data_IF_845698930583
#
_entry.id   IF_845698930583
#
_cell.length_a   1.000
_cell.length_b   1.000
_cell.length_c   1.000
_cell.angle_alpha   90.00
_cell.angle_beta   90.00
_cell.angle_gamma   90.00
#
_symmetry.space_group_name_H-M   'P 1'
#
loop_
_entity.id
_entity.type
_entity.pdbx_description
1 polymer ?
#
# COMPACT_ATOMS: atom_id res chain seq x y z
N UNK A 1 2.02 5.80 13.58
CA UNK A 1 2.70 6.96 13.03
C UNK A 1 2.07 8.24 12.94
N UNK A 2 2.77 9.65 12.48
CA UNK A 2 1.85 10.30 12.48
C UNK A 2 2.54 11.22 10.81
N UNK A 3 1.50 11.70 9.66
CA UNK A 3 2.11 11.93 8.63
C UNK A 3 3.11 13.02 8.95
N UNK A 4 3.73 14.10 9.86
CA UNK A 4 4.86 14.28 10.21
C UNK A 4 6.31 13.66 9.97
N UNK A 5 5.93 12.59 10.83
CA UNK A 5 6.97 11.95 10.99
C UNK A 5 7.31 10.90 9.30
N UNK A 6 6.31 10.48 8.41
CA UNK A 6 6.49 10.09 7.50
C UNK A 6 7.38 10.93 6.59
N UNK A 7 6.52 12.37 6.27
CA UNK A 7 7.25 13.32 5.96
C UNK A 7 8.65 13.69 6.13
N UNK A 8 9.62 13.50 7.57
CA UNK A 8 10.50 13.74 7.97
C UNK A 8 11.09 12.38 7.38
N UNK A 9 11.08 10.92 7.63
CA UNK A 9 11.61 10.04 6.88
C UNK A 9 11.82 10.54 5.08
N UNK A 10 11.16 10.76 4.55
CA UNK A 10 10.91 11.31 3.01
C UNK A 10 11.80 12.20 2.81
N UNK A 11 12.15 12.96 3.49
CA UNK A 11 13.09 14.41 3.38
C UNK A 11 14.64 13.77 3.70
N UNK A 12 14.69 13.25 4.78
CA UNK A 12 16.06 12.46 4.79
C UNK A 12 16.19 11.61 3.81
N UNK A 13 15.37 10.38 2.84
CA UNK A 13 15.50 9.65 2.07
C UNK A 13 15.65 10.29 0.88
N UNK A 14 15.02 11.14 0.77
CA UNK A 14 15.43 11.56 -1.08
C UNK A 14 15.78 13.26 -0.61
N UNK A 15 17.05 13.42 0.23
CA UNK A 15 17.91 14.50 0.52
C UNK A 15 16.61 15.68 0.08
N UNK A 16 15.58 16.03 0.32
CA UNK A 16 14.45 17.22 -0.36
C UNK A 16 14.11 17.79 1.54
N UNK A 17 13.64 19.34 0.89
CA UNK A 17 13.57 19.81 2.70
C UNK A 17 12.26 19.37 2.96
N UNK A 18 12.09 19.99 4.27
CA UNK A 18 10.85 19.17 5.05
C UNK A 18 9.23 19.42 4.42
N UNK A 19 9.57 20.85 4.21
CA UNK A 19 8.35 21.55 3.00
C UNK A 19 7.81 20.64 2.28
N UNK A 20 9.26 20.20 1.06
CA UNK A 20 8.66 19.63 -0.35
C UNK A 20 8.62 18.05 0.15
N UNK A 21 8.87 17.62 1.55
CA UNK A 21 8.51 16.61 1.72
C UNK A 21 7.41 16.22 2.15
N UNK A 22 6.99 17.16 3.00
CA UNK A 22 5.14 17.21 3.33
C UNK A 22 4.61 17.57 1.85
N UNK A 23 4.42 18.42 1.16
CA UNK A 23 3.70 18.85 -0.06
C UNK A 23 3.82 17.34 -1.04
N UNK A 24 4.79 17.13 -1.16
CA UNK A 24 4.90 15.86 -1.66
C UNK A 24 3.32 14.57 -1.40
N UNK A 25 4.45 14.23 0.05
CA UNK A 25 3.59 13.46 0.52
C UNK A 25 2.05 13.77 0.50
N UNK A 26 1.75 14.74 0.91
CA UNK A 26 0.14 15.05 1.20
C UNK A 26 -0.74 15.30 -0.45
N UNK A 27 0.08 15.56 -1.62
CA UNK A 27 -0.26 15.24 -3.08
C UNK A 27 -0.50 13.85 -2.83
N UNK A 28 0.66 12.80 -2.57
CA UNK A 28 0.11 11.44 -3.13
C UNK A 28 -1.15 11.11 -2.17
N UNK A 29 -1.38 11.20 -1.03
CA UNK A 29 -2.57 11.01 -0.18
C UNK A 29 -3.66 11.61 -0.61
N UNK A 30 -3.98 12.88 -1.12
CA UNK A 30 -4.89 13.67 -1.62
C UNK A 30 -4.86 12.44 -3.50
N UNK A 31 -4.40 12.37 -3.89
CA UNK A 31 -4.75 11.37 -5.06
C UNK A 31 -5.45 10.39 -5.15
N UNK A 32 -4.45 9.42 -4.17
CA UNK A 32 -5.35 8.29 -3.52
C UNK A 32 -6.78 8.65 -3.37
N UNK A 33 -7.05 9.31 -2.20
CA UNK A 33 -8.46 9.47 -1.68
C UNK A 33 -9.47 10.42 -2.71
N UNK A 34 -8.88 10.68 -3.51
CA UNK A 34 -9.53 11.72 -4.72
C UNK A 34 -9.97 10.20 -5.89
N UNK A 35 -8.69 9.35 -5.95
CA UNK A 35 -9.65 8.06 -6.90
C UNK A 35 -10.50 7.62 -6.07
N UNK A 36 -10.27 7.14 -5.01
CA UNK A 36 -10.94 5.82 -4.05
C UNK A 36 -12.87 6.70 -4.22
N UNK A 37 -12.44 7.72 -3.75
CA UNK A 37 -14.22 8.83 -3.87
C UNK A 37 -14.57 8.42 -5.06
N UNK A 38 -13.95 7.91 -6.59
CA UNK A 38 -14.05 7.82 -7.54
C UNK A 38 -14.46 6.66 -8.28
N UNK A 39 -14.68 5.45 -6.96
CA UNK A 39 -15.36 4.70 -6.85
C UNK A 39 -13.57 3.72 -8.08
N UNK A 40 -12.61 4.45 -8.31
CA UNK A 40 -10.82 3.85 -8.77
C UNK A 40 -9.86 3.73 -7.64
N UNK A 41 -9.45 2.32 -7.83
CA UNK A 41 -8.60 1.53 -7.31
C UNK A 41 -7.40 2.69 -7.21
N UNK A 42 -6.37 2.77 -6.27
CA UNK A 42 -5.50 3.54 -5.98
C UNK A 42 -4.09 2.57 -5.80
N UNK A 43 -3.51 2.37 -6.66
CA UNK A 43 -2.36 1.91 -6.36
C UNK A 43 -0.80 2.68 -5.67
N UNK A 44 -0.48 2.21 -4.48
CA UNK A 44 0.57 2.81 -3.96
C UNK A 44 2.21 1.64 -4.02
N UNK A 45 2.62 1.91 -4.67
CA UNK A 45 4.14 1.24 -4.68
C UNK A 45 4.78 0.81 -3.26
N UNK A 46 4.99 -0.73 -3.64
CA UNK A 46 6.24 -1.00 -2.37
C UNK A 46 5.20 -0.87 -1.20
N UNK A 47 3.80 -0.54 -1.29
CA UNK A 47 2.73 -0.75 0.03
C UNK A 47 1.69 -1.67 -0.41
N UNK A 48 1.06 -1.66 -1.65
CA UNK A 48 -0.22 -2.37 -2.30
C UNK A 48 -1.39 -1.46 -2.68
N UNK A 49 -2.27 -2.05 -2.86
CA UNK A 49 -3.61 -0.86 -3.84
C UNK A 49 -4.63 -1.31 -2.51
N UNK A 50 -5.22 0.36 -2.80
CA UNK A 50 -6.47 0.01 -2.02
C UNK A 50 -7.79 0.40 -3.63
N UNK A 51 -8.86 -0.43 -2.19
CA UNK A 51 -9.99 -0.96 -3.33
C UNK A 51 -11.11 0.43 -2.49
N UNK A 52 -11.76 0.89 -3.51
CA UNK A 52 -12.63 1.56 -3.36
C UNK A 52 -14.05 0.59 -2.85
N UNK A 53 -15.18 0.98 -2.52
CA UNK A 53 -16.74 0.21 -2.41
C UNK A 53 -17.09 0.82 -0.82
N UNK A 54 -18.35 0.04 -1.03
CA UNK A 54 -19.15 -0.32 0.83
C UNK A 54 -18.16 -0.81 1.76
N UNK A 55 -17.39 -1.64 1.36
CA UNK A 55 -16.14 -2.47 2.51
C UNK A 55 -14.86 -1.49 2.06
N UNK A 56 -14.10 -0.55 2.06
CA UNK A 56 -13.00 -0.71 1.63
C UNK A 56 -11.73 -1.38 1.92
N UNK A 57 -11.07 -1.50 0.85
CA UNK A 57 -10.05 -2.55 0.95
C UNK A 57 -8.70 -2.12 0.64
N UNK A 58 -7.55 -2.96 1.41
CA UNK A 58 -6.25 -2.73 1.18
C UNK A 58 -5.57 -4.09 0.70
N UNK A 59 -5.13 -4.40 -0.59
CA UNK A 59 -4.86 -5.59 -0.80
C UNK A 59 -2.63 -5.54 -0.92
N UNK A 60 -1.97 -5.64 0.19
CA UNK A 60 -0.47 -5.39 0.37
C UNK A 60 0.01 -6.02 -1.03
N UNK A 61 1.05 -5.52 -0.90
CA UNK A 61 1.95 -6.20 -2.41
C UNK A 61 2.72 -7.34 -1.37
N UNK A 62 2.40 -8.11 -2.35
CA UNK A 62 3.37 -9.23 -2.04
C UNK A 62 4.78 -9.39 -2.44
N UNK A 63 5.63 -9.09 -1.94
CA UNK A 63 6.97 -8.56 -2.25
C UNK A 63 6.91 -9.95 -2.35
N UNK A 64 7.99 -10.33 -3.56
CA UNK A 64 8.62 -12.06 -4.48
C UNK A 64 9.88 -12.17 -3.70
N UNK A 65 10.40 -11.49 -2.42
CA UNK A 65 11.26 -11.81 -1.96
C UNK A 65 11.34 -12.72 -0.70
N UNK A 66 11.42 -14.13 -0.15
CA UNK A 66 11.35 -14.72 0.23
C UNK A 66 10.38 -16.03 0.14
N UNK A 67 11.18 -17.37 0.20
CA UNK A 67 11.06 -18.69 0.10
C UNK A 67 9.95 -19.13 1.04
N UNK A 68 8.80 -19.44 1.19
CA UNK A 68 8.03 -19.81 2.12
C UNK A 68 6.21 -19.53 1.70
N UNK A 69 5.55 -20.05 0.03
CA UNK A 69 4.38 -20.82 0.22
C UNK A 69 3.75 -21.54 -0.49
N UNK A 70 4.92 -22.83 -0.36
CA UNK A 70 4.63 -23.88 -0.82
C UNK A 70 4.03 -24.75 0.68
N UNK A 71 2.61 -24.19 0.74
CA UNK A 71 1.44 -24.81 1.63
C UNK A 71 0.17 -25.14 1.06
N UNK A 72 0.52 -26.17 0.05
CA UNK A 72 -0.30 -26.50 -1.08
C UNK A 72 -1.38 -27.39 0.02
N UNK A 73 -2.63 -27.04 0.30
CA UNK A 73 -3.76 -27.18 0.97
C UNK A 73 -4.11 -28.50 0.38
N UNK A 74 -3.39 -29.66 0.21
CA UNK A 74 -4.55 -30.46 -0.25
C UNK A 74 -4.46 -32.14 0.74
N UNK A 75 -4.88 -31.34 1.86
CA UNK A 75 -5.64 -32.22 3.02
C UNK A 75 -7.01 -32.58 2.22
N UNK A 76 -6.88 -34.30 1.90
CA UNK A 76 -7.69 -35.27 2.22
C UNK A 76 -9.06 -35.05 1.45
N UNK A 77 -9.07 -36.27 0.61
CA UNK A 77 -10.03 -37.49 -0.18
C UNK A 77 -9.71 -38.64 -0.43
N UNK A 78 -9.15 -39.22 0.35
CA UNK A 78 -9.59 -40.70 0.26
C UNK A 78 -10.81 -40.73 -0.63
N UNK A 79 -10.72 -41.98 -1.46
CA UNK A 79 -10.73 -43.19 -1.35
C UNK A 79 -12.15 -43.70 -1.11
N UNK A 80 -13.02 -43.96 -2.62
CA UNK A 80 -13.41 -45.38 -2.77
C UNK A 80 -14.62 -45.01 -3.89
#
# INVERSE_FOLDING_TARGET
MKKTDLARRLARAGRITKAEAADRLDSVIHNIVRSLRRGQPAHLPGLGTFQPGSEPGFQPEVSSAGPEAGRRASRRKGSS
#
